data_IF_143042959296
#
_entry.id   IF_143042959296
#
_cell.length_a   1.000
_cell.length_b   1.000
_cell.length_c   1.000
_cell.angle_alpha   90.00
_cell.angle_beta   90.00
_cell.angle_gamma   90.00
#
_symmetry.space_group_name_H-M   'P 1'
#
loop_
_entity.id
_entity.type
_entity.pdbx_description
1 polymer ?
#
# COMPACT_ATOMS: atom_id res chain seq x y z
N UNK A 1 29.74 26.63 0.04
CA UNK A 1 29.84 25.47 -1.15
C UNK A 1 28.79 24.67 -0.81
N UNK A 2 28.02 24.13 -1.91
CA UNK A 2 26.98 23.10 -1.67
C UNK A 2 27.72 22.10 -2.25
N UNK A 3 27.61 21.26 -1.32
CA UNK A 3 27.94 19.69 -2.28
C UNK A 3 27.07 19.47 -3.11
N UNK A 4 27.36 19.07 -3.74
CA UNK A 4 26.21 18.58 -4.78
C UNK A 4 26.43 16.74 -4.46
N UNK A 5 25.27 16.46 -3.87
CA UNK A 5 25.47 15.06 -3.89
C UNK A 5 24.85 14.41 -5.14
N UNK A 6 25.56 13.11 -5.46
CA UNK A 6 24.79 12.89 -6.52
C UNK A 6 23.27 11.57 -5.70
N UNK A 7 22.22 10.98 -6.05
CA UNK A 7 21.20 10.25 -5.47
C UNK A 7 21.94 9.10 -5.22
N UNK A 8 23.23 8.37 -5.78
CA UNK A 8 23.93 7.06 -5.05
C UNK A 8 24.75 7.54 -4.08
N UNK A 9 25.12 8.80 -3.89
CA UNK A 9 25.70 9.56 -2.47
C UNK A 9 24.98 9.13 -1.27
N UNK A 10 23.76 10.16 -1.55
CA UNK A 10 22.63 10.16 -0.86
C UNK A 10 22.06 8.93 -0.10
N UNK A 11 21.58 7.88 -0.80
CA UNK A 11 21.80 6.88 -0.72
C UNK A 11 22.16 5.83 -0.42
N UNK A 12 23.72 6.25 -0.33
CA UNK A 12 24.56 5.32 0.72
C UNK A 12 25.27 6.07 1.66
N UNK A 13 24.51 7.49 2.35
CA UNK A 13 24.73 7.81 3.43
C UNK A 13 23.90 7.51 4.29
N UNK A 14 22.57 7.54 3.59
CA UNK A 14 21.08 7.09 4.13
C UNK A 14 21.30 5.07 4.53
N UNK A 15 22.01 4.54 3.86
CA UNK A 15 21.68 2.87 4.27
C UNK A 15 22.75 2.68 5.10
N UNK A 16 23.50 3.84 5.69
CA UNK A 16 24.37 3.57 7.12
C UNK A 16 23.98 3.68 8.61
N UNK A 17 22.91 4.07 8.11
CA UNK A 17 21.62 4.20 9.39
C UNK A 17 20.92 2.63 9.39
N UNK A 18 20.98 1.64 8.46
CA UNK A 18 20.10 1.03 8.14
C UNK A 18 19.39 -0.29 9.22
N UNK A 19 20.31 -0.17 9.92
CA UNK A 19 20.23 -1.40 11.55
C UNK A 19 19.12 -0.64 12.44
N UNK A 20 19.46 1.03 12.39
CA UNK A 20 18.31 1.89 13.01
C UNK A 20 16.79 1.94 12.40
N UNK A 21 16.85 2.11 11.18
CA UNK A 21 15.82 1.63 10.64
C UNK A 21 14.78 0.58 10.62
N UNK A 22 15.78 -0.56 10.44
CA UNK A 22 15.21 -1.92 10.67
C UNK A 22 14.38 -1.59 12.21
N UNK A 23 15.38 -1.44 12.70
CA UNK A 23 14.95 -1.62 14.60
C UNK A 23 14.09 -0.57 15.06
N UNK A 24 13.75 0.47 14.08
CA UNK A 24 12.90 1.56 14.82
C UNK A 24 11.38 1.12 14.10
N UNK A 25 11.43 0.54 13.00
CA UNK A 25 10.29 0.47 11.97
C UNK A 25 9.70 -0.80 11.75
N UNK A 26 10.53 -1.99 11.81
CA UNK A 26 10.24 -3.32 11.77
C UNK A 26 10.05 -4.13 12.88
N UNK A 27 9.50 -4.95 13.18
CA UNK A 27 9.28 -6.07 14.33
C UNK A 27 10.16 -7.27 13.91
N UNK A 28 11.16 -7.65 14.60
CA UNK A 28 12.07 -8.73 14.76
C UNK A 28 10.67 -9.85 14.28
N UNK A 29 11.23 -10.67 13.36
CA UNK A 29 10.72 -11.65 12.92
C UNK A 29 10.13 -12.75 14.08
N UNK A 30 10.60 -12.91 15.35
CA UNK A 30 10.36 -14.03 16.35
C UNK A 30 9.45 -13.79 17.39
N UNK A 31 9.03 -12.24 17.28
CA UNK A 31 8.34 -11.81 17.82
C UNK A 31 7.14 -11.11 17.45
N UNK A 32 6.87 -10.99 15.96
CA UNK A 32 6.08 -10.83 15.52
C UNK A 32 4.90 -11.59 15.27
N UNK A 33 3.98 -11.22 15.30
CA UNK A 33 2.33 -11.91 14.49
C UNK A 33 2.52 -12.55 13.14
N UNK A 34 2.02 -13.65 13.52
CA UNK A 34 1.97 -14.86 12.10
C UNK A 34 0.09 -14.85 12.03
N UNK A 35 0.25 -15.16 10.75
CA UNK A 35 -1.58 -15.80 10.80
C UNK A 35 -1.78 -16.95 11.23
N UNK A 36 -1.08 -17.82 11.32
CA UNK A 36 -1.63 -18.55 12.38
C UNK A 36 -2.19 -18.21 13.94
N UNK A 37 -1.60 -17.28 14.52
CA UNK A 37 -2.43 -16.74 16.05
C UNK A 37 -3.49 -16.07 15.46
N UNK A 38 -4.56 -15.89 14.14
CA UNK A 38 -5.47 -15.22 13.88
C UNK A 38 -6.53 -16.12 13.48
N UNK A 39 -6.18 -16.95 12.77
CA UNK A 39 -6.84 -17.98 12.09
C UNK A 39 -7.32 -19.11 12.39
N UNK A 40 -8.47 -19.86 12.61
CA UNK A 40 -8.53 -21.56 12.98
C UNK A 40 -7.47 -21.97 12.99
N UNK A 41 -7.16 -23.30 14.07
CA UNK A 41 -5.83 -23.72 13.93
C UNK A 41 -6.23 -25.32 13.83
N UNK A 42 -5.79 -25.81 12.77
CA UNK A 42 -6.06 -27.18 12.16
C UNK A 42 -5.46 -28.50 13.36
N UNK A 43 -4.78 -27.69 13.86
CA UNK A 43 -4.49 -28.84 14.95
C UNK A 43 -5.85 -29.29 16.72
N UNK A 44 -6.61 -28.32 16.65
CA UNK A 44 -7.59 -27.98 17.56
C UNK A 44 -8.77 -28.96 17.16
N UNK A 45 -8.96 -29.88 18.34
CA UNK A 45 -10.20 -30.29 18.49
C UNK A 45 -11.35 -29.24 17.73
N UNK A 46 -11.17 -27.97 17.87
CA UNK A 46 -12.13 -26.68 17.70
C UNK A 46 -12.28 -26.42 16.27
N UNK A 47 -11.47 -26.70 15.86
CA UNK A 47 -11.08 -26.40 14.34
C UNK A 47 -12.44 -26.37 13.28
N UNK A 48 -12.87 -27.13 12.81
CA UNK A 48 -14.25 -26.81 12.38
C UNK A 48 -15.38 -26.48 13.03
N UNK A 49 -15.72 -26.25 14.56
CA UNK A 49 -16.69 -25.10 14.89
C UNK A 49 -15.86 -23.74 14.61
N UNK A 50 -14.82 -23.84 15.05
CA UNK A 50 -14.11 -22.00 14.68
C UNK A 50 -14.17 -21.86 13.07
N UNK A 51 -13.59 -22.58 12.47
CA UNK A 51 -14.51 -22.09 10.75
C UNK A 51 -15.33 -21.92 10.56
N UNK A 52 -16.87 -22.78 10.72
CA UNK A 52 -18.39 -22.07 11.11
C UNK A 52 -18.51 -21.27 11.40
N UNK A 53 -17.81 -21.05 12.95
CA UNK A 53 -18.34 -19.25 13.10
C UNK A 53 -17.58 -18.39 12.52
N UNK A 54 -16.46 -18.62 11.61
CA UNK A 54 -15.63 -17.92 10.89
C UNK A 54 -16.86 -17.48 9.45
N UNK A 55 -17.35 -18.40 8.94
CA UNK A 55 -18.19 -18.49 8.30
C UNK A 55 -19.54 -17.81 8.61
N UNK A 56 -20.32 -18.25 9.47
CA UNK A 56 -21.35 -17.28 10.33
C UNK A 56 -21.51 -15.69 10.21
N UNK A 57 -20.03 -15.30 10.82
CA UNK A 57 -19.71 -13.95 10.89
C UNK A 57 -19.57 -13.32 9.30
N UNK A 58 -19.16 -14.66 8.35
CA UNK A 58 -18.55 -13.74 6.86
C UNK A 58 -20.38 -13.24 6.59
N UNK A 59 -21.10 -14.27 6.58
CA UNK A 59 -22.66 -13.88 6.29
C UNK A 59 -23.27 -12.82 6.33
N UNK A 60 -22.90 -11.69 7.54
CA UNK A 60 -23.30 -10.79 7.64
C UNK A 60 -22.56 -9.45 7.09
N UNK A 61 -21.77 -9.89 6.41
CA UNK A 61 -21.13 -8.79 5.02
C UNK A 61 -21.62 -8.63 3.89
N UNK A 62 -21.83 -6.95 3.69
CA UNK A 62 -22.13 -6.85 2.03
C UNK A 62 -21.38 -6.92 0.87
N UNK A 63 -22.20 -7.05 0.14
CA UNK A 63 -21.30 -7.45 -1.12
C UNK A 63 -20.33 -6.33 -1.45
N UNK A 64 -20.47 -5.26 -1.20
CA UNK A 64 -19.41 -4.30 -1.89
C UNK A 64 -18.11 -4.73 -0.55
N UNK A 65 -18.24 -4.92 0.17
CA UNK A 65 -17.27 -5.15 1.04
C UNK A 65 -16.79 -6.37 0.81
N UNK A 66 -17.21 -7.55 0.91
CA UNK A 66 -16.65 -8.62 -0.35
C UNK A 66 -15.55 -8.10 -1.23
N UNK A 67 -16.43 -7.23 -2.38
CA UNK A 67 -15.29 -6.59 -3.70
C UNK A 67 -14.27 -5.62 -3.32
N UNK A 68 -14.34 -4.98 -1.98
CA UNK A 68 -13.28 -4.33 -1.64
C UNK A 68 -12.18 -5.47 -0.75
N UNK A 69 -12.57 -6.20 -0.39
CA UNK A 69 -11.52 -6.86 0.59
C UNK A 69 -10.93 -8.17 -0.48
N UNK A 70 -11.55 -8.88 -1.66
CA UNK A 70 -10.74 -9.55 -2.58
C UNK A 70 -10.00 -8.66 -3.37
N UNK A 71 -10.22 -7.24 -3.80
CA UNK A 71 -9.29 -6.57 -4.04
C UNK A 71 -7.94 -6.28 -3.69
N UNK A 72 -8.07 -5.84 -2.12
CA UNK A 72 -7.32 -5.29 -1.56
C UNK A 72 -6.40 -6.75 -0.90
N UNK A 73 -6.61 -8.19 -0.97
CA UNK A 73 -5.73 -9.52 -1.08
C UNK A 73 -5.34 -9.76 -2.33
N UNK A 74 -5.86 -9.64 -3.07
CA UNK A 74 -4.92 -9.93 -4.63
C UNK A 74 -3.94 -8.78 -4.65
N UNK A 75 -4.07 -7.42 -4.10
CA UNK A 75 -3.04 -6.49 -4.01
C UNK A 75 -2.09 -6.73 -3.10
N UNK A 76 -1.95 -7.39 -1.93
CA UNK A 76 -1.32 -7.94 -0.85
C UNK A 76 -0.24 -9.02 -1.31
N UNK A 77 -1.26 -9.94 -2.04
CA UNK A 77 -0.59 -11.43 -2.70
C UNK A 77 0.12 -11.16 -3.96
N UNK A 78 -0.14 -9.98 -4.45
CA UNK A 78 1.17 -9.10 -5.65
C UNK A 78 2.53 -8.95 -5.50
N UNK A 79 3.03 -9.15 -3.89
CA UNK A 79 3.97 -8.71 -3.40
C UNK A 79 5.45 -8.98 -3.94
N UNK A 80 5.42 -10.35 -4.75
CA UNK A 80 6.47 -10.33 -5.56
C UNK A 80 6.89 -9.46 -6.75
N UNK A 81 5.89 -8.70 -7.16
CA UNK A 81 6.06 -7.68 -8.18
C UNK A 81 6.69 -6.06 -7.35
N UNK A 82 6.12 -6.20 -6.25
CA UNK A 82 6.57 -4.83 -5.29
C UNK A 82 7.96 -5.32 -4.98
N UNK A 83 8.07 -6.16 -4.18
CA UNK A 83 9.73 -6.76 -3.70
C UNK A 83 11.21 -6.87 -5.20
N UNK A 84 10.70 -7.42 -6.22
CA UNK A 84 11.38 -7.56 -7.50
C UNK A 84 11.55 -6.07 -8.03
N UNK A 85 10.73 -5.26 -7.73
CA UNK A 85 10.39 -3.74 -8.79
C UNK A 85 11.69 -2.70 -7.20
N UNK A 86 11.29 -2.83 -6.01
CA UNK A 86 11.96 -2.23 -4.85
C UNK A 86 14.08 -2.95 -5.43
N UNK A 87 13.85 -4.15 -5.22
CA UNK A 87 15.12 -4.52 -5.76
C UNK A 87 16.01 -4.09 -6.73
N UNK A 88 15.06 -3.50 -7.58
CA UNK A 88 15.36 -2.99 -9.23
C UNK A 88 16.12 -1.57 -8.98
N UNK A 89 15.89 -0.96 -7.76
CA UNK A 89 16.32 0.72 -8.00
C UNK A 89 17.58 0.54 -7.81
N UNK A 90 18.26 1.59 -8.99
CA UNK A 90 19.39 2.08 -9.48
C UNK A 90 20.84 1.94 -7.92
N UNK A 91 20.25 2.40 -6.38
CA UNK A 91 21.26 2.35 -5.80
C UNK A 91 21.25 1.04 -4.83
N UNK A 92 20.47 -0.06 -5.00
CA UNK A 92 20.25 -1.51 -4.06
C UNK A 92 21.41 -2.71 -5.35
N UNK A 93 22.24 -3.30 -4.00
CA UNK A 93 22.67 -4.24 -4.81
C UNK A 93 22.09 -5.50 -4.02
N UNK A 94 21.45 -6.09 -4.19
CA UNK A 94 20.63 -7.69 -4.26
C UNK A 94 21.12 -8.34 -4.14
N UNK A 95 22.53 -8.50 -4.53
CA UNK A 95 23.64 -9.41 -4.49
C UNK A 95 24.79 -9.47 -3.19
N UNK A 96 24.53 -8.57 -2.82
CA UNK A 96 25.45 -7.97 -1.69
C UNK A 96 24.41 -8.22 -0.59
N UNK A 97 24.72 -9.41 0.90
CA UNK A 97 24.22 -9.45 1.79
C UNK A 97 24.15 -7.96 2.91
N UNK A 98 25.35 -7.76 2.58
CA UNK A 98 25.64 -6.09 3.48
C UNK A 98 24.97 -5.00 2.59
N UNK A 99 24.49 -5.15 1.75
CA UNK A 99 23.72 -4.20 1.29
C UNK A 99 22.62 -3.62 2.53
N UNK A 100 22.44 -2.67 3.08
CA UNK A 100 21.55 -2.02 3.73
C UNK A 100 20.14 -1.77 3.02
N UNK A 101 19.68 -1.63 1.95
CA UNK A 101 18.87 -1.32 1.14
C UNK A 101 17.82 -2.62 0.32
N UNK A 102 18.87 -3.61 0.33
CA UNK A 102 18.42 -5.29 0.46
C UNK A 102 17.83 -6.13 1.93
N UNK A 103 18.56 -5.50 2.36
CA UNK A 103 18.16 -5.61 3.69
C UNK A 103 17.14 -5.37 4.24
N UNK A 104 16.67 -3.74 4.22
CA UNK A 104 15.69 -3.39 4.02
C UNK A 104 14.42 -3.91 3.74
N UNK A 105 14.70 -3.85 2.20
CA UNK A 105 13.55 -4.64 1.52
C UNK A 105 13.17 -6.40 1.72
N UNK A 106 14.57 -6.55 1.88
CA UNK A 106 13.54 -8.25 2.41
C UNK A 106 13.37 -8.60 3.47
N UNK A 107 13.14 -7.49 4.86
CA UNK A 107 12.59 -7.50 6.08
C UNK A 107 11.32 -6.95 6.03
N UNK A 108 11.13 -5.80 5.12
CA UNK A 108 10.27 -5.43 4.97
C UNK A 108 9.02 -6.57 4.14
N UNK A 109 9.71 -7.13 3.02
CA UNK A 109 8.74 -7.68 2.36
C UNK A 109 8.40 -9.44 3.04
N UNK A 110 9.08 -9.52 4.30
CA UNK A 110 8.88 -10.74 5.36
C UNK A 110 7.45 -10.33 6.36
N UNK A 111 7.23 -8.77 6.46
CA UNK A 111 6.50 -8.09 7.09
C UNK A 111 4.92 -8.33 6.54
N UNK A 112 5.49 -7.88 4.75
CA UNK A 112 4.02 -7.53 3.98
C UNK A 112 3.15 -9.18 3.15
N UNK A 113 4.51 -10.65 3.24
CA UNK A 113 3.56 -11.41 3.21
C UNK A 113 2.91 -12.18 4.10
N UNK A 114 3.28 -11.58 5.34
CA UNK A 114 1.94 -11.82 6.28
C UNK A 114 0.43 -11.38 5.96
N UNK A 115 0.41 -10.25 5.36
CA UNK A 115 -0.67 -9.61 5.15
C UNK A 115 -1.65 -10.40 4.08
N UNK A 116 -1.00 -10.57 2.40
CA UNK A 116 -1.86 -11.43 1.90
C UNK A 116 -1.85 -12.85 1.97
N UNK A 117 -1.08 -13.42 2.91
CA UNK A 117 -1.63 -14.94 3.69
C UNK A 117 -2.49 -15.15 4.67
N UNK A 118 -2.76 -13.92 5.65
CA UNK A 118 -3.54 -13.53 6.24
C UNK A 118 -4.94 -13.70 5.26
N UNK A 119 -4.92 -12.86 4.74
CA UNK A 119 -6.77 -12.52 3.89
C UNK A 119 -6.98 -13.54 2.95
N UNK A 120 -5.61 -13.97 2.52
CA UNK A 120 -5.90 -15.37 1.38
C UNK A 120 -6.58 -16.36 2.34
N UNK A 121 -5.83 -16.92 3.14
CA UNK A 121 -6.67 -17.21 3.85
C UNK A 121 -8.54 -17.58 4.67
N UNK A 122 -8.28 -16.52 5.34
CA UNK A 122 -9.42 -16.21 5.57
C UNK A 122 -10.49 -15.96 4.40
N UNK A 123 -10.05 -15.96 3.45
CA UNK A 123 -11.04 -15.73 1.82
C UNK A 123 -11.86 -17.04 1.94
N UNK A 124 -10.09 -18.06 1.74
CA UNK A 124 -10.51 -18.85 1.40
C UNK A 124 -11.06 -19.88 2.30
N UNK A 125 -10.99 -19.74 3.87
CA UNK A 125 -12.16 -20.14 4.70
C UNK A 125 -13.18 -19.68 4.99
N UNK A 126 -13.92 -18.39 4.51
CA UNK A 126 -15.27 -18.07 4.44
C UNK A 126 -15.87 -18.90 3.19
N UNK A 127 -15.48 -18.90 2.26
CA UNK A 127 -16.66 -19.76 1.70
C UNK A 127 -17.61 -18.89 0.79
N UNK A 128 -17.35 -17.61 0.68
CA UNK A 128 -17.95 -16.33 -0.06
C UNK A 128 -17.83 -16.30 -1.26
N UNK A 129 -16.14 -16.66 -1.36
CA UNK A 129 -15.46 -16.14 -2.86
C UNK A 129 -15.28 -17.20 -3.82
N UNK A 130 -14.87 -17.47 -5.30
CA UNK A 130 -14.59 -18.06 -5.78
C UNK A 130 -12.74 -17.69 -5.91
N UNK A 131 -12.25 -18.93 -4.79
CA UNK A 131 -10.64 -18.56 -4.89
C UNK A 131 -10.17 -19.02 -6.30
N UNK A 132 -10.36 -19.58 -7.00
CA UNK A 132 -9.86 -20.05 -8.38
C UNK A 132 -9.80 -18.74 -9.51
N UNK A 133 -10.98 -17.95 -8.86
CA UNK A 133 -10.71 -16.28 -9.56
C UNK A 133 -10.21 -15.54 -9.07
N UNK A 134 -10.00 -15.39 -7.90
CA UNK A 134 -9.12 -14.76 -6.79
C UNK A 134 -7.63 -15.14 -7.57
N UNK A 135 -6.99 -16.31 -7.06
CA UNK A 135 -6.01 -16.63 -7.84
C UNK A 135 -5.48 -16.34 -9.12
N UNK A 136 -6.53 -16.22 -9.96
CA UNK A 136 -6.29 -16.04 -11.90
C UNK A 136 -5.40 -14.79 -11.53
N UNK A 137 -6.65 -13.56 -11.10
CA UNK A 137 -6.23 -12.23 -10.60
C UNK A 137 -5.17 -12.15 -10.29
N UNK A 138 -5.02 -12.59 -9.14
CA UNK A 138 -3.47 -12.48 -8.56
C UNK A 138 -1.84 -12.61 -9.27
N UNK A 139 -2.46 -14.08 -10.12
CA UNK A 139 -1.24 -14.58 -10.94
C UNK A 139 -1.43 -13.59 -12.34
N UNK A 140 -2.05 -12.73 -12.60
CA UNK A 140 -2.53 -11.77 -13.99
C UNK A 140 -1.43 -10.79 -13.46
N UNK A 141 -1.80 -9.75 -12.47
CA UNK A 141 -1.09 -9.02 -11.40
C UNK A 141 0.49 -9.44 -11.41
N UNK A 142 0.65 -10.31 -10.94
CA UNK A 142 2.04 -10.93 -10.81
C UNK A 142 2.90 -11.26 -11.79
N UNK A 143 2.21 -11.58 -13.09
CA UNK A 143 2.93 -11.62 -14.51
C UNK A 143 2.94 -10.94 -15.62
N UNK A 144 1.86 -9.74 -15.07
CA UNK A 144 2.19 -8.69 -16.26
C UNK A 144 2.81 -7.74 -15.35
N UNK A 145 3.08 -7.67 -13.95
CA UNK A 145 3.84 -6.99 -13.62
C UNK A 145 2.63 -5.30 -13.36
N UNK A 146 3.23 -4.22 -12.70
CA UNK A 146 2.90 -2.89 -13.17
C UNK A 146 3.72 -1.65 -13.25
N UNK A 147 3.55 -0.82 -13.63
CA UNK A 147 4.52 0.65 -14.19
C UNK A 147 3.47 1.71 -13.28
N UNK A 148 4.62 1.75 -12.08
CA UNK A 148 3.74 3.00 -11.19
C UNK A 148 4.16 4.19 -11.55
N UNK A 149 5.09 4.33 -12.56
CA UNK A 149 5.98 5.61 -13.19
C UNK A 149 7.33 6.14 -12.47
N UNK A 150 7.98 5.08 -11.36
CA UNK A 150 8.93 5.19 -10.52
C UNK A 150 10.50 4.94 -11.47
N UNK A 151 10.31 4.57 -12.20
CA UNK A 151 11.55 3.70 -12.94
C UNK A 151 12.27 3.32 -11.37
N UNK A 152 13.35 2.92 -12.15
CA UNK A 152 14.36 2.45 -10.92
C UNK A 152 14.89 3.80 -9.88
N UNK A 153 14.13 5.13 -9.93
CA UNK A 153 14.72 6.03 -9.32
C UNK A 153 14.18 5.84 -7.88
N UNK A 154 15.00 5.89 -6.73
CA UNK A 154 14.70 5.45 -5.52
C UNK A 154 14.22 6.35 -5.03
N UNK A 155 14.22 8.07 -5.26
CA UNK A 155 13.58 9.32 -4.61
C UNK A 155 12.06 9.13 -5.01
N UNK A 156 11.93 8.93 -6.42
CA UNK A 156 10.31 8.49 -6.88
C UNK A 156 9.20 7.21 -5.82
N UNK A 157 10.58 6.10 -5.95
CA UNK A 157 9.89 5.02 -5.37
C UNK A 157 9.35 5.21 -4.24
N UNK A 158 10.32 5.89 -3.12
CA UNK A 158 9.65 6.36 -1.45
C UNK A 158 8.86 7.47 -1.52
N UNK A 159 8.58 7.96 -2.39
CA UNK A 159 7.53 8.94 -2.83
C UNK A 159 6.11 8.14 -2.72
N UNK A 160 5.92 7.33 -3.67
CA UNK A 160 5.62 6.24 -4.09
C UNK A 160 5.14 5.49 -3.04
N UNK A 161 5.87 4.47 -1.89
CA UNK A 161 5.36 3.76 -0.91
C UNK A 161 5.46 4.56 -0.19
N UNK A 162 5.67 6.35 0.36
CA UNK A 162 4.95 6.66 1.64
C UNK A 162 3.89 7.00 1.32
N UNK A 163 3.08 7.18 0.21
CA UNK A 163 1.60 7.29 -0.11
C UNK A 163 1.09 6.47 -0.05
N UNK A 164 1.32 4.96 -1.07
CA UNK A 164 0.97 3.73 -0.87
C UNK A 164 0.74 3.14 0.56
N UNK A 165 1.61 3.30 1.53
CA UNK A 165 1.14 2.73 2.71
C UNK A 165 0.58 3.39 3.67
N UNK A 166 0.10 4.25 3.65
CA UNK A 166 -0.91 5.53 4.33
C UNK A 166 -2.12 5.30 3.41
N UNK A 167 -2.40 5.00 2.49
CA UNK A 167 -3.63 4.58 1.49
C UNK A 167 -3.98 2.82 2.15
N UNK A 168 -2.97 2.49 2.65
CA UNK A 168 -3.21 0.79 2.60
C UNK A 168 -3.53 1.24 4.47
N UNK A 169 -3.06 1.37 5.12
CA UNK A 169 -3.75 1.54 6.93
C UNK A 169 -4.88 2.53 6.41
N UNK A 170 -5.42 3.29 5.90
CA UNK A 170 -6.68 3.96 5.81
C UNK A 170 -7.75 2.38 5.37
N UNK A 171 -7.45 2.15 3.99
CA UNK A 171 -8.00 1.27 3.66
C UNK A 171 -8.32 0.06 4.86
N UNK A 172 -7.45 -0.73 5.20
CA UNK A 172 -7.16 -1.69 6.18
C UNK A 172 -7.96 -1.32 7.36
N UNK A 173 -7.84 0.18 8.15
CA UNK A 173 -8.46 0.31 9.34
C UNK A 173 -10.03 0.65 8.96
N UNK A 174 -10.06 1.36 8.03
CA UNK A 174 -11.62 1.15 7.71
C UNK A 174 -12.60 0.08 7.50
N UNK A 175 -11.83 -1.20 7.08
CA UNK A 175 -12.37 -2.43 6.69
C UNK A 175 -12.34 -3.24 8.16
N UNK A 176 -11.28 -2.65 8.84
CA UNK A 176 -11.72 -3.10 10.03
C UNK A 176 -13.14 -2.70 10.85
N UNK A 177 -13.27 -1.73 10.86
CA UNK A 177 -13.89 -0.51 11.21
C UNK A 177 -15.71 -1.54 11.22
N UNK A 178 -15.50 -1.20 9.81
CA UNK A 178 -16.82 -1.88 9.06
C UNK A 178 -17.06 -3.37 9.57
N UNK A 179 -15.96 -4.67 9.72
CA UNK A 179 -16.13 -5.62 9.73
C UNK A 179 -16.81 -5.36 11.37
N UNK A 180 -16.20 -4.65 12.34
CA UNK A 180 -16.80 -4.70 13.50
C UNK A 180 -18.19 -4.35 13.64
N UNK A 181 -18.80 -3.09 12.99
CA UNK A 181 -20.11 -3.20 12.59
C UNK A 181 -21.17 -4.14 12.04
N UNK A 182 -20.49 -4.85 11.20
CA UNK A 182 -21.49 -5.88 10.99
C UNK A 182 -21.06 -7.14 11.76
N UNK A 183 -20.58 -7.02 13.04
CA UNK A 183 -19.90 -8.55 14.22
C UNK A 183 -19.34 -9.38 14.22
N UNK A 184 -17.99 -9.02 12.74
CA UNK A 184 -16.99 -10.16 12.35
C UNK A 184 -16.68 -9.18 12.69
N UNK A 185 -16.04 -9.45 14.71
CA UNK A 185 -14.62 -9.50 14.93
C UNK A 185 -13.76 -10.40 15.09
N UNK A 186 -13.22 -11.11 14.12
CA UNK A 186 -12.27 -12.10 13.98
C UNK A 186 -11.39 -11.07 12.92
N UNK A 187 -12.55 -10.97 11.74
CA UNK A 187 -11.82 -10.16 10.35
C UNK A 187 -11.65 -8.36 10.91
N UNK A 188 -11.76 -8.05 11.74
CA UNK A 188 -11.97 -6.51 12.64
C UNK A 188 -10.43 -6.66 13.01
N UNK A 189 -10.19 -7.75 13.55
CA UNK A 189 -8.34 -7.40 14.64
C UNK A 189 -7.47 -7.80 13.76
N UNK A 190 -7.95 -8.57 12.31
CA UNK A 190 -6.89 -8.98 11.13
C UNK A 190 -6.68 -7.54 10.51
N UNK A 191 -7.56 -6.73 9.73
CA UNK A 191 -7.59 -6.09 9.15
C UNK A 191 -6.95 -4.66 10.28
N UNK A 192 -7.17 -4.72 11.13
CA UNK A 192 -6.53 -4.02 11.88
C UNK A 192 -4.83 -3.81 12.31
N UNK A 193 -5.04 -5.36 12.37
CA UNK A 193 -3.49 -5.36 12.59
C UNK A 193 -2.35 -5.42 11.58
N UNK A 194 -3.00 -5.23 10.31
CA UNK A 194 -2.44 -5.19 9.09
C UNK A 194 -2.32 -3.74 9.04
N UNK A 195 -3.26 -3.24 8.99
CA UNK A 195 -3.24 -1.35 8.99
C UNK A 195 -1.92 -0.50 10.36
N UNK A 196 -1.68 -1.54 11.44
CA UNK A 196 -1.07 -1.16 12.54
C UNK A 196 0.59 -1.46 11.55
N UNK A 197 0.81 -2.27 10.77
CA UNK A 197 2.35 -2.44 10.11
C UNK A 197 2.52 -1.39 9.06
N UNK A 198 1.16 -1.31 8.46
CA UNK A 198 1.09 -0.29 7.37
C UNK A 198 1.44 1.10 7.76
N UNK A 199 0.39 1.61 8.63
CA UNK A 199 1.47 2.96 9.29
C UNK A 199 2.83 2.80 10.00
N UNK A 200 3.48 1.56 10.61
CA UNK A 200 4.70 1.79 10.62
C UNK A 200 5.61 1.86 9.22
N UNK A 201 5.49 1.30 8.59
CA UNK A 201 5.68 1.11 7.12
C UNK A 201 5.99 2.66 6.27
N UNK A 202 4.64 3.23 6.38
CA UNK A 202 4.53 4.26 6.41
C UNK A 202 5.62 5.91 6.71
N UNK A 203 5.73 5.23 8.21
CA UNK A 203 6.20 6.16 8.73
C UNK A 203 7.75 6.10 8.48
N UNK A 204 8.60 4.76 8.17
CA UNK A 204 9.71 4.96 7.92
C UNK A 204 9.96 5.36 5.82
N UNK A 205 9.56 4.85 5.35
CA UNK A 205 9.24 5.61 3.95
C UNK A 205 9.43 7.12 3.94
N UNK A 206 8.18 7.95 4.76
CA UNK A 206 8.38 9.42 5.21
C UNK A 206 9.43 9.56 5.66
N UNK A 207 10.54 8.99 6.58
CA UNK A 207 11.72 8.80 7.24
C UNK A 207 12.76 9.39 6.18
N UNK A 208 12.64 8.29 5.42
CA UNK A 208 13.68 8.38 4.41
C UNK A 208 13.75 9.78 2.90
N UNK A 209 12.42 9.77 2.88
CA UNK A 209 11.95 11.10 2.08
C UNK A 209 12.32 12.06 3.12
N UNK A 210 12.23 12.72 4.29
CA UNK A 210 12.78 13.71 4.65
C UNK A 210 13.89 13.55 5.26
N UNK A 211 15.30 12.76 5.24
CA UNK A 211 16.50 12.67 5.32
C UNK A 211 17.06 13.09 3.67
N UNK A 212 16.30 12.65 2.69
CA UNK A 212 16.74 12.94 1.46
C UNK A 212 16.78 14.59 1.19
N UNK A 213 15.31 14.90 1.69
CA UNK A 213 14.80 16.69 1.76
C UNK A 213 16.14 17.15 1.91
N UNK A 214 17.19 16.85 3.46
CA UNK A 214 17.76 17.28 4.23
C UNK A 214 19.20 17.22 3.35
N UNK A 215 19.74 16.51 2.83
CA UNK A 215 20.78 16.01 1.74
C UNK A 215 20.81 16.53 0.42
N UNK A 216 19.26 16.17 -0.09
CA UNK A 216 19.16 16.66 -1.77
C UNK A 216 17.95 17.47 -2.09
N UNK A 217 17.70 18.66 -1.13
CA UNK A 217 16.52 19.12 -1.73
C UNK A 217 15.75 19.20 -2.90
N UNK A 218 16.80 19.71 -3.80
CA UNK A 218 16.35 19.88 -5.16
C UNK A 218 15.58 19.03 -5.71
N UNK A 219 16.62 17.78 -6.09
CA UNK A 219 15.98 16.94 -6.95
C UNK A 219 15.29 15.79 -6.15
N UNK A 220 14.71 15.50 -5.24
CA UNK A 220 13.91 15.60 -3.93
C UNK A 220 12.53 16.20 -4.56
N UNK A 221 12.96 17.16 -4.40
CA UNK A 221 11.47 18.26 -4.69
C UNK A 221 11.16 18.37 -6.43
N UNK A 222 11.79 17.51 -7.59
CA UNK A 222 11.37 17.21 -8.18
C UNK A 222 11.10 15.69 -8.46
N UNK A 223 11.36 15.30 -7.81
CA UNK A 223 10.75 13.56 -7.66
C UNK A 223 9.71 13.85 -7.41
N UNK A 224 9.13 14.28 -6.08
CA UNK A 224 8.44 14.41 -5.60
C UNK A 224 7.11 15.20 -6.60
N UNK A 225 7.18 16.44 -7.12
CA UNK A 225 6.68 16.81 -8.21
C UNK A 225 6.31 15.94 -9.54
N UNK A 226 7.34 15.18 -9.82
CA UNK A 226 6.81 14.19 -10.86
C UNK A 226 5.89 13.46 -10.62
N UNK A 227 6.06 12.44 -9.41
CA UNK A 227 5.02 11.66 -8.88
C UNK A 227 3.51 12.39 -8.57
N UNK A 228 3.48 13.18 -8.39
CA UNK A 228 2.15 14.17 -8.07
C UNK A 228 1.68 14.57 -9.35
N UNK A 229 2.31 14.59 -10.51
CA UNK A 229 2.05 15.23 -11.82
C UNK A 229 1.64 13.83 -12.49
N UNK A 230 1.96 12.53 -12.60
CA UNK A 230 1.94 11.36 -13.25
C UNK A 230 0.53 10.48 -12.61
N UNK A 231 0.03 11.26 -11.22
CA UNK A 231 -0.67 10.74 -9.92
C UNK A 231 -0.26 9.26 -9.11
N UNK A 232 -0.33 9.34 -8.16
CA UNK A 232 0.06 7.93 -7.54
C UNK A 232 -1.51 7.13 -7.97
N UNK A 233 -1.18 5.86 -8.74
CA UNK A 233 -1.76 4.59 -9.12
C UNK A 233 -1.65 3.91 -8.18
N UNK A 234 -3.02 2.64 -7.59
CA UNK A 234 -2.71 1.43 -6.82
C UNK A 234 -2.64 0.47 -7.70
N UNK A 235 -1.89 -0.37 -6.95
CA UNK A 235 -1.61 -1.57 -7.92
C UNK A 235 -3.11 -2.52 -8.27
N UNK A 236 -4.08 -2.66 -7.92
CA UNK A 236 -5.28 -2.54 -8.18
C UNK A 236 -5.68 -2.05 -9.39
N UNK A 237 -5.36 -0.92 -9.78
CA UNK A 237 -5.00 0.01 -11.07
C UNK A 237 -5.22 -1.15 -12.31
N UNK A 238 -4.49 -2.26 -12.01
CA UNK A 238 -3.56 -3.17 -12.98
C UNK A 238 -4.68 -4.38 -12.96
N UNK A 239 -5.66 -4.28 -11.94
CA UNK A 239 -6.44 -5.75 -12.24
C UNK A 239 -7.61 -6.47 -13.16
N UNK A 240 -6.93 -7.89 -13.34
CA UNK A 240 -7.93 -8.01 -14.81
C UNK A 240 -9.09 -8.99 -14.30
N UNK A 241 -9.34 -8.94 -15.05
CA UNK A 241 -10.65 -10.26 -14.79
C UNK A 241 -10.48 -11.87 -14.68
N UNK A 242 -10.99 -13.17 -14.22
CA UNK A 242 -10.55 -14.23 -14.95
C UNK A 242 -10.39 -14.58 -16.26
N UNK A 243 -10.87 -14.34 -17.24
CA UNK A 243 -11.16 -14.34 -18.51
C UNK A 243 -9.76 -13.28 -19.28
N UNK A 244 -9.09 -12.78 -18.27
CA UNK A 244 -7.73 -12.11 -18.87
C UNK A 244 -8.48 -10.86 -19.34
N UNK A 245 -9.36 -9.93 -19.57
CA UNK A 245 -10.22 -8.65 -19.72
C UNK A 245 -9.54 -7.85 -18.58
N UNK A 246 -8.60 -6.99 -19.58
CA UNK A 246 -8.53 -5.58 -18.74
C UNK A 246 -9.74 -4.58 -19.01
N UNK A 247 -10.93 -4.87 -18.12
CA UNK A 247 -11.89 -4.05 -18.21
C UNK A 247 -12.08 -2.83 -17.18
N UNK A 248 -12.83 -2.53 -16.82
CA UNK A 248 -13.33 -1.05 -15.82
C UNK A 248 -13.05 -2.44 -14.72
N UNK A 249 -12.79 -3.11 -14.49
CA UNK A 249 -12.77 -3.76 -12.72
C UNK A 249 -11.71 -2.93 -11.70
N UNK A 250 -11.04 -2.08 -12.41
CA UNK A 250 -10.57 -1.45 -11.31
C UNK A 250 -11.21 -0.16 -10.81
N UNK A 251 -12.28 0.32 -11.53
CA UNK A 251 -13.54 1.20 -11.46
C UNK A 251 -14.73 1.17 -10.75
N UNK A 252 -15.15 0.03 -10.95
CA UNK A 252 -15.86 -1.03 -10.28
C UNK A 252 -14.95 -1.19 -9.06
N UNK A 253 -14.11 -1.44 -8.35
CA UNK A 253 -13.40 -1.84 -7.08
C UNK A 253 -13.42 -0.49 -6.44
N UNK A 254 -13.36 0.74 -7.27
CA UNK A 254 -13.05 1.94 -6.80
C UNK A 254 -14.35 2.45 -6.49
N UNK A 255 -15.55 2.20 -7.05
CA UNK A 255 -16.44 2.26 -6.76
C UNK A 255 -17.22 2.07 -5.37
N UNK A 256 -17.26 0.37 -5.28
CA UNK A 256 -17.06 -0.22 -4.29
C UNK A 256 -16.43 0.25 -3.30
N UNK A 257 -15.52 0.87 -3.12
CA UNK A 257 -14.63 1.30 -1.84
C UNK A 257 -14.99 2.87 -1.48
N UNK A 258 -15.58 3.43 -2.23
CA UNK A 258 -16.21 4.98 -2.14
C UNK A 258 -17.01 4.60 -1.47
N UNK A 259 -18.36 3.81 -1.75
CA UNK A 259 -19.65 3.24 -1.39
C UNK A 259 -19.32 3.23 0.05
N UNK A 260 -18.48 2.51 0.43
CA UNK A 260 -18.27 1.75 1.68
C UNK A 260 -17.55 2.90 2.37
N UNK A 261 -17.33 4.08 1.95
CA UNK A 261 -16.00 4.78 2.83
C UNK A 261 -14.76 4.41 3.00
N UNK A 262 -14.78 3.15 2.56
CA UNK A 262 -13.34 2.57 3.06
C UNK A 262 -11.80 3.26 2.19
N UNK A 263 -11.75 3.99 1.11
CA UNK A 263 -11.46 4.85 0.07
C UNK A 263 -11.40 5.64 -0.70
N UNK A 264 -11.68 7.27 -0.49
CA UNK A 264 -12.27 7.85 -1.29
C UNK A 264 -11.02 8.88 -1.81
N UNK A 265 -11.59 9.49 -2.91
CA UNK A 265 -10.93 10.68 -4.08
C UNK A 265 -10.41 11.70 -2.96
N UNK A 266 -11.35 11.69 -1.77
CA UNK A 266 -10.88 12.55 -0.45
C UNK A 266 -10.06 12.06 0.20
N UNK A 267 -9.66 11.13 0.41
CA UNK A 267 -8.73 10.11 1.26
C UNK A 267 -7.07 10.60 0.67
N UNK A 268 -7.21 10.52 -0.89
CA UNK A 268 -6.38 11.01 -1.88
C UNK A 268 -5.56 12.38 -1.36
N UNK A 269 -6.66 13.40 -1.03
CA UNK A 269 -6.35 14.28 -0.85
C UNK A 269 -5.83 14.85 0.13
N UNK A 270 -6.23 13.96 1.08
CA UNK A 270 -5.25 13.92 2.58
C UNK A 270 -4.75 13.73 2.99
N UNK A 271 -3.75 12.25 2.29
CA UNK A 271 -2.59 12.05 2.16
C UNK A 271 -1.80 12.99 1.84
N UNK A 272 -1.79 13.54 0.22
CA UNK A 272 -1.11 14.52 -0.05
C UNK A 272 -1.13 15.59 0.76
N UNK A 273 -1.92 16.13 1.21
CA UNK A 273 -1.86 17.59 2.49
C UNK A 273 -0.72 16.78 3.41
N UNK A 274 -1.05 15.84 4.18
CA UNK A 274 -0.18 14.97 5.22
C UNK A 274 1.13 15.09 4.97
N UNK A 275 1.60 14.72 3.53
CA UNK A 275 2.74 14.48 3.05
C UNK A 275 3.74 15.81 3.14
N UNK A 276 2.73 16.95 2.34
CA UNK A 276 3.29 18.28 2.38
C UNK A 276 3.24 18.90 3.60
N UNK A 277 3.14 18.37 4.65
CA UNK A 277 3.12 18.87 5.88
C UNK A 277 4.38 18.28 6.86
N UNK A 278 4.30 17.20 6.80
CA UNK A 278 5.43 16.51 7.43
C UNK A 278 6.81 16.72 6.46
N UNK A 279 6.75 17.08 5.47
CA UNK A 279 7.92 17.34 4.73
C UNK A 279 8.09 18.92 5.13
N UNK A 280 7.07 19.61 5.31
CA UNK A 280 7.39 21.31 5.39
C UNK A 280 7.72 21.66 4.12
N UNK A 281 7.21 21.09 2.95
CA UNK A 281 7.25 22.06 1.44
C UNK A 281 6.66 23.12 1.45
N UNK A 282 5.93 23.71 1.97
CA UNK A 282 5.44 24.99 1.68
C UNK A 282 6.38 25.78 2.17
N UNK A 283 7.29 25.56 3.44
CA UNK A 283 7.92 26.85 3.75
C UNK A 283 9.56 26.43 3.36
N UNK A 284 9.83 25.55 2.50
CA UNK A 284 10.88 25.12 2.11
C UNK A 284 12.12 25.74 1.48
N UNK A 285 13.18 26.49 1.66
CA UNK A 285 13.69 27.26 0.97
C UNK A 285 15.13 27.18 0.52
N UNK A 286 15.74 27.66 0.17
CA UNK A 286 16.95 27.42 -0.67
C UNK A 286 17.23 26.73 -1.46
N UNK A 287 15.93 26.51 -2.52
CA UNK A 287 16.05 25.46 -3.54
C UNK A 287 16.37 26.18 -4.96
N UNK A 288 16.73 25.54 -5.44
CA UNK A 288 16.82 26.75 -7.30
C UNK A 288 15.68 26.61 -7.76
N UNK A 289 15.81 27.43 -9.20
CA UNK A 289 14.50 28.05 -9.38
C UNK A 289 13.29 27.02 -9.83
N UNK A 290 14.17 26.03 -10.44
CA UNK A 290 13.38 24.54 -10.96
C UNK A 290 12.65 24.01 -9.73
N UNK A 291 13.14 23.20 -9.12
CA UNK A 291 12.79 23.55 -7.57
C UNK A 291 11.79 24.11 -6.63
N UNK A 292 11.74 25.06 -6.99
CA UNK A 292 10.93 26.34 -6.12
C UNK A 292 9.59 26.40 -7.06
N UNK A 293 9.83 26.46 -8.34
CA UNK A 293 8.60 26.33 -9.26
C UNK A 293 7.71 24.78 -8.77
N UNK A 294 8.50 23.31 -8.40
CA UNK A 294 8.06 22.08 -8.08
C UNK A 294 7.41 22.50 -7.18
N UNK A 295 7.61 23.11 -6.09
CA UNK A 295 7.00 23.01 -4.58
C UNK A 295 6.01 23.81 -4.86
N UNK A 296 5.94 25.07 -5.79
CA UNK A 296 4.57 25.79 -5.63
C UNK A 296 3.96 24.66 -6.34
N UNK A 297 4.14 24.21 -7.02
CA UNK A 297 3.01 23.27 -8.06
C UNK A 297 2.13 22.47 -6.73
N UNK A 298 3.20 22.12 -6.48
CA UNK A 298 3.00 20.46 -5.09
C UNK A 298 2.25 21.04 -4.00
N UNK A 299 2.33 22.02 -3.51
CA UNK A 299 1.53 23.27 -2.41
C UNK A 299 0.08 23.34 -2.68
N UNK A 300 0.22 23.54 -3.96
CA UNK A 300 -0.99 24.23 -4.34
C UNK A 300 -2.33 23.28 -4.77
N UNK A 301 -1.53 22.06 -5.37
CA UNK A 301 -2.04 20.81 -6.03
C UNK A 301 -3.44 20.50 -5.22
N UNK A 302 -3.45 20.35 -3.91
CA UNK A 302 -4.18 19.57 -3.24
C UNK A 302 -5.92 20.62 -3.43
N UNK A 303 -5.45 21.71 -3.24
CA UNK A 303 -6.72 22.49 -3.00
C UNK A 303 -7.23 22.39 -4.03
N UNK A 304 -6.72 22.33 -5.70
CA UNK A 304 -7.31 21.96 -7.02
C UNK A 304 -8.24 20.43 -6.68
N UNK A 305 -7.45 19.37 -6.07
CA UNK A 305 -7.90 18.17 -6.41
C UNK A 305 -9.07 17.69 -5.42
N UNK A 306 -9.08 19.00 -4.53
CA UNK A 306 -10.14 18.55 -3.50
C UNK A 306 -11.55 19.21 -4.23
N UNK A 307 -11.56 20.56 -4.77
CA UNK A 307 -12.55 20.81 -5.71
C UNK A 307 -13.02 19.83 -6.94
N UNK A 308 -11.90 18.55 -7.30
CA UNK A 308 -12.30 17.62 -8.17
C UNK A 308 -12.86 16.15 -7.59
N UNK A 309 -12.54 16.58 -6.28
CA UNK A 309 -13.22 15.00 -5.17
C UNK A 309 -14.82 15.22 -4.82
N UNK A 310 -14.75 16.62 -4.85
CA UNK A 310 -16.51 17.19 -4.30
C UNK A 310 -17.29 16.91 -5.22
N UNK A 311 -16.77 16.84 -6.31
CA UNK A 311 -17.71 16.57 -7.74
C UNK A 311 -17.60 15.21 -8.11
N UNK A 312 -17.10 14.52 -7.62
CA UNK A 312 -17.10 12.65 -7.66
C UNK A 312 -18.30 12.14 -7.47
N UNK A 313 -18.88 11.49 -8.34
CA UNK A 313 -20.15 10.87 -8.25
C UNK A 313 -20.00 9.62 -8.21
N UNK A 314 -20.41 8.91 -7.38
CA UNK A 314 -20.59 7.38 -6.71
C UNK A 314 -21.61 6.59 -7.74
N UNK A 315 -21.48 5.20 -8.86
CA UNK A 315 -23.11 4.58 -9.05
C UNK A 315 -23.56 4.12 -7.91
N UNK A 316 -24.71 3.92 -8.37
CA UNK A 316 -25.55 3.41 -6.77
C UNK A 316 -25.07 1.42 -7.25
N UNK A 317 -24.97 1.54 -8.13
CA UNK A 317 -25.01 -0.44 -8.60
C UNK A 317 -23.68 -0.57 -8.98
N UNK A 318 -23.83 -1.76 -8.39
CA UNK A 318 -22.59 -3.37 -7.92
C UNK A 318 -22.69 -3.72 -9.13
N UNK A 319 -21.18 -4.12 -9.62
CA UNK A 319 -20.92 -4.43 -10.48
C UNK A 319 -20.75 -6.11 -10.05
N UNK A 320 -20.83 -6.76 -10.83
CA UNK A 320 -20.82 -8.21 -10.68
C UNK A 320 -19.17 -9.12 -11.04
N UNK A 321 -18.74 -9.00 -10.06
CA UNK A 321 -17.30 -9.57 -10.15
C UNK A 321 -17.46 -11.04 -9.53
N UNK A 322 -16.93 -11.62 -10.52
CA UNK A 322 -16.39 -12.92 -10.61
C UNK A 322 -15.47 -13.48 -9.65
N UNK A 323 -15.44 -12.52 -8.61
CA UNK A 323 -14.75 -12.90 -7.55
C UNK A 323 -15.61 -13.36 -6.43
N UNK A 324 -16.80 -12.84 -5.99
CA UNK A 324 -17.93 -13.86 -5.69
C UNK A 324 -19.03 -14.51 -5.49
N UNK A 325 -18.77 -15.38 -5.00
CA UNK A 325 -19.82 -16.50 -5.29
C UNK A 325 -21.08 -16.36 -4.96
#
# INVERSE_FOLDING_TARGET
MSQIHTRLEVMSELAKNMDTYVKDYLVPIETNWQPADMLPDATKDSFFADVKALQEAANELPYDYWAVLVGDTITEEALPTYESWLLGMDTVNHIDQNDGWARWIRTWTAEENRHGNLLGTYLYLSGKVDMKAVAVSTQYLIADGFDIGTSADPYRNFVYTSFQELATNISHRRTASLAKQHGNSLLSRMCAQIAADELRHHKAYRAFVSEIFNLDPNEMMLAFADMMKKKIVMPAHFLREINGAKSSLFEHFSDAAQRLGVYTTQDYVTIMRGLISDWNIENMTGLNETAEKARDYVANLPARLEKLADRVKVPELAYPFSWIA
#
